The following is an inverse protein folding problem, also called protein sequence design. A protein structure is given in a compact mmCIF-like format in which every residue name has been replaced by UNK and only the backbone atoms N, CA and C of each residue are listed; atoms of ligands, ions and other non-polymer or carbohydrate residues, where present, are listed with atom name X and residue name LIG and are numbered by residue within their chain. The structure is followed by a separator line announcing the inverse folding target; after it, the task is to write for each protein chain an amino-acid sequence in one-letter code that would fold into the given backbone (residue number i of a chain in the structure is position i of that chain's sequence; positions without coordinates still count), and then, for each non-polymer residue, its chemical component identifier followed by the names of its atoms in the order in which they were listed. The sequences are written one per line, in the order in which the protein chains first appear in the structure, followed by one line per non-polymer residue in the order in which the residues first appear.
data_IF_408790084846
#
_entry.id   IF_408790084846
#
_cell.length_a   1.000
_cell.length_b   1.000
_cell.length_c   1.000
_cell.angle_alpha   90.00
_cell.angle_beta   90.00
_cell.angle_gamma   90.00
#
_symmetry.space_group_name_H-M   'P 1'
#
loop_
_entity.id
_entity.type
_entity.pdbx_description
1 polymer ?
#
# COMPACT_ATOMS: atom_id res chain seq x y z
N UNK A 1 -1.47 17.14 -9.47
CA UNK A 1 -1.30 16.02 -8.99
C UNK A 1 -2.30 14.58 -9.46
N UNK A 2 -2.31 14.16 -10.20
CA UNK A 2 -3.43 13.50 -10.34
C UNK A 2 -3.22 12.18 -9.32
N UNK A 3 -4.20 11.84 -8.86
CA UNK A 3 -4.46 10.81 -7.83
C UNK A 3 -4.84 9.67 -8.54
N UNK A 4 -4.01 8.84 -9.21
CA UNK A 4 -4.37 7.37 -9.72
C UNK A 4 -4.84 6.70 -8.42
N UNK A 5 -5.85 5.93 -8.75
CA UNK A 5 -6.47 4.76 -7.87
C UNK A 5 -5.61 4.10 -7.03
N UNK A 6 -4.61 3.68 -7.36
CA UNK A 6 -3.36 2.78 -6.98
C UNK A 6 -2.42 3.58 -5.73
N UNK A 7 -1.96 5.37 -6.26
CA UNK A 7 -1.55 6.12 -4.82
C UNK A 7 -2.70 6.23 -4.41
N UNK A 8 -4.08 6.24 -4.27
CA UNK A 8 -4.62 6.68 -3.04
C UNK A 8 -4.89 5.56 -2.20
N UNK A 9 -5.05 4.02 -2.63
CA UNK A 9 -5.35 2.84 -1.87
C UNK A 9 -3.86 2.68 -1.18
N UNK A 10 -2.75 2.67 -1.85
CA UNK A 10 -1.04 2.96 -1.36
C UNK A 10 -0.74 3.78 -0.27
N UNK A 11 -1.77 5.46 -0.46
CA UNK A 11 -1.39 6.03 1.10
C UNK A 11 -2.07 5.60 2.08
N UNK A 12 -3.69 5.53 1.64
CA UNK A 12 -4.67 4.99 3.10
C UNK A 12 -3.25 3.89 4.05
N UNK A 13 -3.47 2.66 3.21
CA UNK A 13 -2.68 1.87 3.90
C UNK A 13 -1.23 2.04 4.52
N UNK A 14 -0.12 3.28 4.18
CA UNK A 14 0.75 3.98 5.10
C UNK A 14 0.29 4.56 5.73
N UNK A 15 -0.75 5.40 5.61
CA UNK A 15 -1.08 5.91 6.81
C UNK A 15 -2.22 5.28 8.19
N UNK A 16 -2.31 3.76 7.85
CA UNK A 16 -3.06 3.10 8.76
C UNK A 16 -2.19 2.50 9.20
N UNK A 17 -0.49 1.95 8.71
CA UNK A 17 0.46 1.68 9.10
C UNK A 17 1.11 2.55 10.48
N UNK A 18 1.10 3.31 9.64
CA UNK A 18 1.97 5.24 10.58
C UNK A 18 1.34 5.29 12.35
N UNK A 19 -0.36 5.13 11.94
CA UNK A 19 -1.21 5.74 12.95
C UNK A 19 -1.11 4.19 13.82
N UNK A 20 -1.22 3.11 13.57
CA UNK A 20 -1.85 1.98 14.64
C UNK A 20 -0.54 0.99 14.00
N UNK A 21 0.51 1.04 13.89
CA UNK A 21 1.87 0.58 13.71
C UNK A 21 1.47 -1.44 13.81
N UNK A 22 0.51 -2.14 12.75
CA UNK A 22 -0.19 -3.28 12.98
C UNK A 22 0.60 -4.43 12.72
N UNK A 23 0.69 -5.52 13.00
CA UNK A 23 1.28 -6.69 12.52
C UNK A 23 1.43 -7.13 10.87
N UNK A 24 -0.47 -6.87 10.67
CA UNK A 24 -0.70 -6.61 8.94
C UNK A 24 -1.64 -5.89 9.18
N UNK A 25 -1.91 -5.18 7.46
CA UNK A 25 -3.05 -4.85 6.99
C UNK A 25 -3.23 -4.97 6.02
N UNK A 26 -4.54 -4.95 5.75
CA UNK A 26 -5.08 -4.46 3.74
C UNK A 26 -6.18 -3.72 3.49
N UNK A 27 -5.85 -2.95 2.80
CA UNK A 27 -6.85 -1.80 2.44
C UNK A 27 -7.61 -2.30 1.24
N UNK A 28 -8.56 -2.64 1.08
CA UNK A 28 -9.18 -3.10 -0.43
C UNK A 28 -10.22 -1.34 -0.61
N UNK A 29 -9.78 -0.97 -2.22
CA UNK A 29 -10.61 -0.06 -2.53
C UNK A 29 -11.78 -0.35 -3.84
N UNK A 30 -12.15 0.33 -3.80
CA UNK A 30 -13.37 0.15 -4.77
C UNK A 30 -13.97 1.23 -5.36
N UNK A 31 -13.60 1.47 -6.50
CA UNK A 31 -13.51 2.59 -7.55
C UNK A 31 -15.12 2.36 -8.51
N UNK A 32 -15.69 3.22 -8.48
CA UNK A 32 -17.31 3.57 -9.12
C UNK A 32 -16.66 4.23 -10.79
N UNK A 33 -17.01 3.54 -11.63
CA UNK A 33 -16.87 3.17 -13.12
C UNK A 33 -16.54 4.58 -13.42
N UNK A 34 -15.46 5.22 -14.33
CA UNK A 34 -15.51 6.16 -15.44
C UNK A 34 -15.51 5.64 -16.84
N UNK A 35 -16.52 6.10 -17.62
CA UNK A 35 -16.64 5.54 -18.68
C UNK A 35 -16.52 3.56 -19.00
N UNK A 36 -17.68 3.33 -17.88
CA UNK A 36 -17.83 1.74 -17.15
C UNK A 36 -16.84 0.53 -17.23
N UNK A 37 -15.54 1.35 -16.66
CA UNK A 37 -14.24 0.90 -16.20
C UNK A 37 -14.54 0.78 -15.14
N UNK A 38 -14.80 -0.51 -14.13
CA UNK A 38 -14.72 -0.29 -12.65
C UNK A 38 -13.01 -0.65 -11.97
N UNK A 39 -12.82 -0.49 -11.28
CA UNK A 39 -11.52 -0.85 -10.50
C UNK A 39 -11.14 -1.49 -9.02
N UNK A 40 -10.74 -2.22 -8.82
CA UNK A 40 -10.85 -3.07 -7.22
C UNK A 40 -9.41 -3.35 -7.18
N UNK A 41 -9.04 -2.45 -5.85
CA UNK A 41 -7.51 -2.43 -6.12
C UNK A 41 -6.93 -2.98 -4.72
N UNK A 42 -5.85 -3.69 -4.15
CA UNK A 42 -6.00 -4.18 -2.79
C UNK A 42 -4.23 -4.07 -2.84
N UNK A 43 -4.24 -3.29 -1.81
CA UNK A 43 -2.63 -3.23 -1.01
C UNK A 43 -2.43 -4.09 0.35
N UNK A 44 -1.76 -4.44 0.54
CA UNK A 44 -1.10 -4.84 1.59
C UNK A 44 0.09 -4.48 2.77
N UNK A 45 0.27 -4.50 3.88
CA UNK A 45 1.53 -4.73 4.74
C UNK A 45 1.59 -5.69 5.68
N UNK A 46 2.89 -6.42 5.28
CA UNK A 46 2.67 -7.07 6.98
C UNK A 46 4.09 -6.52 7.31
N UNK A 47 4.76 -6.25 8.44
CA UNK A 47 5.47 -6.35 9.28
C UNK A 47 6.87 -6.93 9.14
N UNK A 48 6.69 -8.49 8.85
CA UNK A 48 7.83 -9.73 8.25
C UNK A 48 8.64 -9.24 7.18
N UNK A 49 7.66 -8.60 5.65
CA UNK A 49 8.12 -7.93 4.59
C UNK A 49 8.73 -6.62 4.52
N UNK A 50 8.54 -6.10 5.58
CA UNK A 50 8.97 -4.57 5.81
C UNK A 50 10.13 -4.98 6.20
N UNK A 51 9.89 -5.47 7.29
CA UNK A 51 11.42 -5.75 7.98
C UNK A 51 13.00 -6.33 6.54
N UNK A 52 12.21 -7.52 6.04
CA UNK A 52 13.03 -8.07 4.89
C UNK A 52 13.54 -6.82 3.79
N UNK A 53 12.13 -6.15 3.18
CA UNK A 53 12.73 -5.02 2.09
C UNK A 53 13.81 -4.12 3.15
N UNK A 54 13.66 -3.58 4.21
CA UNK A 54 14.71 -2.71 5.34
C UNK A 54 16.30 -3.05 5.00
N UNK A 55 16.67 -5.08 5.55
CA UNK A 55 17.45 -5.79 5.23
C UNK A 55 18.28 -5.67 3.69
N UNK A 56 17.58 -5.64 2.92
CA UNK A 56 17.79 -5.75 1.48
C UNK A 56 18.24 -4.79 0.97
N UNK A 57 18.00 -3.06 1.53
CA UNK A 57 17.69 -2.00 0.77
C UNK A 57 19.62 -1.96 1.49
N UNK A 58 19.72 -2.27 2.62
CA UNK A 58 20.62 -2.10 3.15
C UNK A 58 22.10 -2.46 3.01
N UNK A 59 21.70 -4.04 2.69
CA UNK A 59 23.03 -4.66 1.64
C UNK A 59 23.68 -4.21 -0.14
N UNK A 60 22.90 -3.42 -0.45
CA UNK A 60 22.52 -3.22 -1.74
C UNK A 60 23.66 -1.40 -1.60
N UNK A 61 24.04 -0.75 -0.72
CA UNK A 61 24.58 0.35 -0.34
C UNK A 61 25.90 -0.04 0.28
N UNK A 62 26.33 -0.88 0.28
CA UNK A 62 27.61 -1.32 0.65
C UNK A 62 28.71 -2.28 -0.12
#
# INVERSE_FOLDING_TARGET
LGIFQENATNRIVQDVVRACEPVWASVVSEFTPRGGVYSKITASYSREAEAVGRRSRSKRRG
#
